data_IF_303899849891
#
_entry.id   IF_303899849891
#
_cell.length_a   1.000
_cell.length_b   1.000
_cell.length_c   1.000
_cell.angle_alpha   90.00
_cell.angle_beta   90.00
_cell.angle_gamma   90.00
#
_symmetry.space_group_name_H-M   'P 1'
#
loop_
_entity.id
_entity.type
_entity.pdbx_description
1 polymer ?
#
# COMPACT_ATOMS: atom_id res chain seq x y z
N UNK A 1 -5.61 41.49 -16.75
CA UNK A 1 -5.97 40.38 -17.03
C UNK A 1 -5.03 38.85 -16.24
N UNK A 2 -4.82 39.01 -15.27
CA UNK A 2 -4.28 37.50 -14.35
C UNK A 2 -5.22 36.89 -13.92
N UNK A 3 -4.74 35.40 -13.64
CA UNK A 3 -4.18 34.48 -13.16
C UNK A 3 -5.15 33.29 -13.54
N UNK A 4 -3.93 32.57 -14.52
CA UNK A 4 -4.24 31.04 -14.30
C UNK A 4 -3.54 30.33 -13.87
N UNK A 5 -4.46 29.93 -12.54
CA UNK A 5 -3.62 29.50 -11.54
C UNK A 5 -3.81 27.86 -11.95
N UNK A 6 -2.21 27.57 -12.44
CA UNK A 6 -1.88 26.00 -12.61
C UNK A 6 -2.45 25.06 -11.22
N UNK A 7 -3.26 24.61 -11.41
CA UNK A 7 -3.61 23.63 -10.76
C UNK A 7 -2.40 22.38 -11.21
N UNK A 8 -1.76 22.45 -10.61
CA UNK A 8 -0.55 21.47 -10.72
C UNK A 8 -1.49 19.79 -10.44
N UNK A 9 -1.05 18.67 -11.97
CA UNK A 9 -1.38 17.55 -11.85
C UNK A 9 -0.71 17.33 -10.59
N UNK A 10 -2.10 16.33 -9.34
CA UNK A 10 -1.69 15.81 -8.38
C UNK A 10 -0.71 14.71 -8.88
N UNK A 11 0.44 14.90 -8.17
CA UNK A 11 1.51 14.03 -8.50
C UNK A 11 0.67 12.07 -8.75
N UNK A 12 0.58 11.87 -9.65
CA UNK A 12 0.17 10.53 -10.29
C UNK A 12 1.43 9.76 -9.66
N UNK A 13 1.20 8.60 -8.53
CA UNK A 13 2.02 7.41 -7.80
C UNK A 13 2.50 6.95 -9.27
N UNK A 14 3.87 6.93 -9.27
CA UNK A 14 4.53 6.01 -10.51
C UNK A 14 3.74 4.75 -10.76
N UNK A 15 3.24 4.62 -12.52
CA UNK A 15 3.21 3.44 -13.02
C UNK A 15 3.76 2.06 -11.91
N UNK A 16 4.32 1.64 -11.93
CA UNK A 16 5.32 0.64 -11.10
C UNK A 16 4.80 0.38 -9.93
N UNK A 17 3.91 1.41 -9.09
CA UNK A 17 3.42 1.42 -7.87
C UNK A 17 2.18 0.82 -7.80
N UNK A 18 1.43 0.66 -8.74
CA UNK A 18 0.08 -0.54 -8.77
C UNK A 18 0.55 -1.23 -9.00
N UNK A 19 1.69 -2.21 -9.70
CA UNK A 19 2.27 -3.38 -10.29
C UNK A 19 2.09 -4.50 -9.18
N UNK A 20 1.38 -5.62 -9.48
CA UNK A 20 1.06 -6.98 -8.28
C UNK A 20 2.90 -7.22 -7.66
N UNK A 21 3.28 -6.99 -8.29
CA UNK A 21 5.32 -7.48 -8.16
C UNK A 21 5.48 -6.33 -7.42
N UNK A 22 5.23 -4.70 -6.97
CA UNK A 22 5.73 -3.67 -6.76
C UNK A 22 4.42 -4.11 -5.09
N UNK A 23 3.36 -4.68 -5.06
CA UNK A 23 2.57 -4.74 -4.20
C UNK A 23 3.12 -5.86 -2.77
N UNK A 24 3.28 -6.93 -3.74
CA UNK A 24 3.85 -7.99 -3.35
C UNK A 24 5.30 -7.72 -2.69
N UNK A 25 6.36 -7.02 -3.04
CA UNK A 25 7.77 -6.23 -2.90
C UNK A 25 7.56 -5.65 -1.15
N UNK A 26 6.37 -4.43 -1.48
CA UNK A 26 6.07 -3.96 0.07
C UNK A 26 5.72 -4.89 1.05
N UNK A 27 4.72 -5.41 0.66
CA UNK A 27 3.82 -6.34 1.80
C UNK A 27 5.25 -7.39 2.43
N UNK A 28 6.32 -7.66 1.55
CA UNK A 28 7.40 -8.80 2.20
C UNK A 28 8.32 -7.76 3.00
N UNK A 29 8.66 -6.47 2.54
CA UNK A 29 9.00 -5.73 3.47
C UNK A 29 8.77 -5.38 4.70
N UNK A 30 7.18 -5.33 4.95
CA UNK A 30 6.59 -5.25 6.17
C UNK A 30 6.58 -6.35 7.16
N UNK A 31 6.19 -7.36 6.15
CA UNK A 31 6.16 -8.71 7.31
C UNK A 31 7.27 -8.83 7.60
N UNK A 32 8.42 -8.95 6.57
CA UNK A 32 9.77 -8.87 7.30
C UNK A 32 10.37 -8.28 8.30
N UNK A 33 10.09 -6.67 8.36
CA UNK A 33 9.81 -6.03 9.32
C UNK A 33 9.60 -6.74 11.10
N UNK A 34 8.07 -6.88 10.60
CA UNK A 34 7.48 -7.43 11.73
C UNK A 34 7.33 -8.15 12.34
N UNK A 35 8.20 -9.66 11.62
CA UNK A 35 9.03 -10.35 12.20
C UNK A 35 10.52 -10.09 12.68
N UNK A 36 10.95 -9.35 12.73
CA UNK A 36 12.36 -9.03 13.18
C UNK A 36 12.35 -8.26 14.23
N UNK A 37 10.96 -7.78 14.54
CA UNK A 37 10.62 -7.08 15.90
C UNK A 37 9.97 -7.91 16.65
N UNK A 38 9.90 -9.22 16.44
CA UNK A 38 9.32 -10.18 17.18
C UNK A 38 7.42 -10.21 17.19
N UNK A 39 7.08 -9.29 16.17
CA UNK A 39 6.18 -9.11 16.30
C UNK A 39 5.00 -10.04 15.64
N UNK A 40 4.24 -10.77 15.90
CA UNK A 40 2.77 -11.62 15.01
C UNK A 40 2.06 -10.71 13.27
N UNK A 41 2.54 -11.86 12.45
CA UNK A 41 2.06 -11.21 11.40
C UNK A 41 0.42 -11.92 10.86
N UNK A 42 -0.34 -10.81 11.11
CA UNK A 42 -1.79 -10.85 10.76
C UNK A 42 -1.89 -9.98 8.99
N UNK A 43 -2.90 -10.06 8.66
CA UNK A 43 -3.49 -9.62 7.76
C UNK A 43 -4.18 -8.02 8.09
N UNK A 44 -4.50 -8.08 9.59
CA UNK A 44 -4.82 -6.72 10.40
C UNK A 44 -3.32 -5.88 10.12
N UNK A 45 -2.78 -6.99 11.07
CA UNK A 45 -1.57 -6.16 11.16
C UNK A 45 -0.75 -5.75 10.64
N UNK A 46 -0.33 -6.25 8.94
CA UNK A 46 0.19 -5.84 7.96
C UNK A 46 -0.31 -4.43 7.33
N UNK A 47 -2.10 -4.48 7.38
CA UNK A 47 -2.57 -3.29 6.74
C UNK A 47 -2.47 -2.32 8.11
N UNK A 48 -2.47 -2.27 9.19
CA UNK A 48 -2.63 -1.39 10.21
C UNK A 48 -0.60 -0.86 9.77
N UNK A 49 0.10 -1.66 9.41
CA UNK A 49 1.69 -0.72 9.10
C UNK A 49 1.63 -0.18 7.90
N UNK A 50 1.13 -0.73 7.10
CA UNK A 50 1.09 0.15 5.62
C UNK A 50 0.18 1.39 5.86
N UNK A 51 -0.54 1.33 6.42
CA UNK A 51 -1.82 2.83 6.92
C UNK A 51 -0.53 3.75 7.44
N UNK A 52 0.39 3.13 8.91
CA UNK A 52 1.37 3.55 9.61
C UNK A 52 2.22 4.34 8.59
N UNK A 53 2.95 3.73 7.39
CA UNK A 53 3.65 4.22 6.25
C UNK A 53 3.21 4.88 4.90
N UNK A 54 1.96 4.62 4.61
CA UNK A 54 1.52 5.84 4.03
C UNK A 54 0.93 7.06 4.90
N UNK A 55 0.63 7.43 6.25
CA UNK A 55 0.57 8.20 6.61
C UNK A 55 1.90 9.02 7.29
N UNK A 56 3.07 8.90 6.49
CA UNK A 56 4.63 8.96 7.03
C UNK A 56 4.85 8.39 8.51
N UNK A 57 4.18 7.92 8.97
CA UNK A 57 4.03 7.10 10.67
C UNK A 57 4.45 5.66 10.85
N UNK A 58 5.98 6.32 10.14
CA UNK A 58 6.77 4.47 10.54
C UNK A 58 7.87 4.89 10.78
N UNK A 59 8.59 4.25 11.60
CA UNK A 59 9.78 4.50 11.28
C UNK A 59 9.86 3.41 10.06
N UNK A 60 10.98 4.70 9.24
CA UNK A 60 10.86 3.89 8.21
C UNK A 60 11.79 2.94 8.19
N UNK A 61 11.13 2.04 7.19
CA UNK A 61 11.44 0.70 7.20
C UNK A 61 12.87 0.94 6.06
N UNK A 62 14.12 1.09 6.89
CA UNK A 62 15.38 2.05 5.92
C UNK A 62 15.26 2.16 4.50
N UNK A 63 14.20 3.16 4.56
CA UNK A 63 14.50 3.95 2.76
C UNK A 63 13.74 2.69 1.92
N UNK A 64 13.32 1.61 2.51
CA UNK A 64 12.40 0.83 1.26
C UNK A 64 11.48 0.99 0.80
N UNK A 65 10.44 1.61 1.28
CA UNK A 65 9.30 1.60 1.47
C UNK A 65 8.50 3.07 1.69
N UNK A 66 7.89 3.55 0.54
CA UNK A 66 7.67 5.30 0.22
C UNK A 66 6.20 5.02 0.88
N UNK A 67 5.69 6.26 0.85
CA UNK A 67 3.91 5.95 1.15
C UNK A 67 2.99 5.79 -0.01
N UNK A 68 3.56 6.02 -1.16
CA UNK A 68 3.28 5.41 -2.51
C UNK A 68 3.16 4.24 -2.41
N UNK A 69 4.06 3.31 -2.20
CA UNK A 69 4.68 2.04 -2.26
C UNK A 69 3.26 1.07 -1.21
N UNK A 70 3.24 2.06 -0.14
CA UNK A 70 2.34 1.20 0.91
C UNK A 70 0.90 1.55 0.58
N UNK A 71 0.39 2.62 -0.32
CA UNK A 71 -0.92 2.76 -0.60
C UNK A 71 -1.18 2.28 -1.87
N UNK A 72 -0.09 1.82 -2.57
CA UNK A 72 -0.29 1.22 -4.09
C UNK A 72 -0.48 -0.60 -3.15
N UNK A 73 0.23 -1.09 -2.42
CA UNK A 73 0.04 -2.22 -1.53
C UNK A 73 -1.61 -2.54 -1.00
N UNK A 74 -2.32 -1.13 0.02
CA UNK A 74 -3.02 -1.36 0.26
C UNK A 74 -4.33 -1.26 -0.75
N UNK A 75 -4.06 -0.84 -1.94
CA UNK A 75 -5.13 -0.75 -3.21
C UNK A 75 -5.20 -2.30 -3.48
N UNK A 76 -4.15 -2.77 -3.56
CA UNK A 76 -3.86 -4.55 -4.26
C UNK A 76 -4.62 -5.20 -3.22
N UNK A 77 -4.13 -5.42 -1.70
CA UNK A 77 -4.96 -6.32 -0.79
C UNK A 77 -6.42 -6.24 -1.28
N UNK A 78 -6.84 -4.86 -1.00
CA UNK A 78 -8.56 -4.69 -1.12
C UNK A 78 -8.69 -5.36 -2.24
N UNK A 79 -7.98 -4.95 -3.80
CA UNK A 79 -8.79 -4.99 -4.83
C UNK A 79 -8.75 -6.74 -4.74
N UNK A 80 -8.02 -7.71 -4.21
CA UNK A 80 -7.76 -9.29 -3.98
C UNK A 80 -9.03 -9.41 -3.28
N UNK A 81 -9.19 -8.97 -2.21
CA UNK A 81 -10.44 -9.41 -0.96
C UNK A 81 -11.70 -9.42 -1.88
N UNK A 82 -12.12 -8.08 -2.53
CA UNK A 82 -13.18 -8.08 -3.17
C UNK A 82 -12.88 -9.28 -4.32
N UNK A 83 -12.26 -9.20 -5.06
CA UNK A 83 -12.21 -9.75 -6.19
C UNK A 83 -12.15 -11.74 -5.62
N UNK A 84 -11.67 -11.74 -4.23
CA UNK A 84 -11.97 -12.72 -3.65
C UNK A 84 -13.45 -13.59 -3.34
N UNK A 85 -14.02 -12.34 -2.33
CA UNK A 85 -15.51 -12.22 -2.17
C UNK A 85 -16.35 -12.48 -3.85
N UNK A 86 -16.14 -12.01 -4.09
CA UNK A 86 -16.99 -12.58 -5.50
C UNK A 86 -17.03 -13.99 -6.42
N UNK A 87 -15.64 -14.30 -5.97
CA UNK A 87 -15.78 -15.80 -6.21
C UNK A 87 -16.56 -16.72 -5.40
N UNK A 88 -16.60 -15.72 -4.33
CA UNK A 88 -17.29 -16.87 -3.26
C UNK A 88 -18.91 -17.02 -3.13
N UNK A 89 -19.33 -15.95 -3.97
CA UNK A 89 -20.55 -15.42 -4.31
C UNK A 89 -20.75 -15.29 -6.04
N UNK A 90 -21.00 -16.27 -6.99
CA UNK A 90 -20.92 -15.95 -8.40
C UNK A 90 -22.49 -15.25 -8.22
N UNK A 91 -23.61 -15.45 -7.39
CA UNK A 91 -24.85 -15.29 -8.04
C UNK A 91 -25.72 -14.78 -7.11
N UNK A 92 -25.46 -13.91 -6.16
CA UNK A 92 -26.10 -13.28 -5.45
C UNK A 92 -27.05 -11.85 -6.33
#
# INVERSE_FOLDING_TARGET
>A
MSDASIMRPGRQAPEYVTSPDMAAFTIGQIVIALLADGGEVSLETVRKQLIRVSMGHGRTLDARVSAEMALGALDYIKSRLLANKLRICPDC
#
